data_IF_348020035310
#
_entry.id   IF_348020035310
#
_cell.length_a   1.000
_cell.length_b   1.000
_cell.length_c   1.000
_cell.angle_alpha   90.00
_cell.angle_beta   90.00
_cell.angle_gamma   90.00
#
_symmetry.space_group_name_H-M   'P 1'
#
loop_
_entity.id
_entity.type
_entity.pdbx_description
1 polymer ?
#
# COMPACT_ATOMS: atom_id res chain seq x y z
N UNK A 1 1.72 -31.34 17.50
CA UNK A 1 2.06 -30.28 18.65
C UNK A 1 1.03 -29.15 18.03
N UNK A 2 -0.10 -29.01 18.52
CA UNK A 2 -0.84 -28.09 18.01
C UNK A 2 -0.41 -26.38 18.59
N UNK A 3 -0.26 -25.40 17.74
CA UNK A 3 0.03 -24.09 18.40
C UNK A 3 -0.27 -23.05 17.84
N UNK A 4 -0.71 -22.09 18.64
CA UNK A 4 -1.03 -20.84 18.55
C UNK A 4 -2.04 -20.28 17.82
N UNK A 5 -2.50 -20.61 16.83
CA UNK A 5 -3.56 -19.72 16.31
C UNK A 5 -4.26 -18.83 17.17
N UNK A 6 -4.98 -19.65 18.41
CA UNK A 6 -5.92 -18.73 19.46
C UNK A 6 -5.53 -17.38 20.04
N UNK A 7 -3.83 -17.64 20.56
CA UNK A 7 -3.19 -17.20 21.37
C UNK A 7 -2.87 -15.55 20.25
N UNK A 8 -2.46 -15.97 19.27
CA UNK A 8 -2.02 -14.87 18.14
C UNK A 8 -3.33 -13.82 17.98
N UNK A 9 -4.38 -14.62 17.83
CA UNK A 9 -5.59 -13.88 17.44
C UNK A 9 -5.96 -12.81 18.69
N UNK A 10 -5.97 -13.69 20.22
CA UNK A 10 -6.27 -13.40 21.50
C UNK A 10 -4.90 -12.11 21.45
N UNK A 11 -4.01 -11.74 21.33
CA UNK A 11 -2.80 -10.88 21.75
C UNK A 11 -3.00 -9.85 20.11
N UNK A 12 -3.57 -9.75 19.26
CA UNK A 12 -3.74 -9.33 18.06
C UNK A 12 -5.02 -8.40 18.49
N UNK A 13 -6.23 -8.76 18.78
CA UNK A 13 -7.55 -8.43 19.40
C UNK A 13 -7.82 -7.56 20.35
N UNK A 14 -6.09 -7.73 21.33
CA UNK A 14 -6.32 -6.97 22.35
C UNK A 14 -5.17 -5.60 22.57
N UNK A 15 -6.30 -4.65 22.21
CA UNK A 15 -5.71 -3.41 21.76
C UNK A 15 -5.33 -2.32 22.82
N UNK A 16 -5.72 -3.00 24.05
CA UNK A 16 -5.79 -2.27 25.61
C UNK A 16 -4.65 -2.59 25.94
N UNK A 17 -3.26 -4.00 25.28
CA UNK A 17 -2.32 -4.28 26.52
C UNK A 17 -1.05 -3.54 26.10
N UNK A 18 -1.11 -3.09 24.85
CA UNK A 18 0.50 -2.43 24.65
C UNK A 18 0.94 -1.18 25.46
N UNK A 19 1.44 -1.23 26.69
CA UNK A 19 1.96 -0.30 27.35
C UNK A 19 3.26 -0.46 27.02
N UNK A 20 4.04 0.79 27.54
CA UNK A 20 5.35 1.22 26.50
C UNK A 20 6.35 0.29 27.28
N UNK A 21 7.58 -0.30 26.56
CA UNK A 21 8.64 -0.36 26.82
C UNK A 21 9.60 0.24 25.53
N UNK A 22 10.66 1.04 25.33
CA UNK A 22 11.30 1.84 24.34
C UNK A 22 12.56 0.67 24.27
N UNK A 23 12.55 -0.90 23.76
CA UNK A 23 13.66 -1.03 23.41
C UNK A 23 13.24 -1.72 22.05
N UNK A 24 14.53 -1.55 20.91
CA UNK A 24 14.23 -2.10 19.99
C UNK A 24 13.44 -3.88 19.92
N UNK A 25 12.85 -4.19 19.63
CA UNK A 25 12.22 -5.50 19.50
C UNK A 25 12.53 -5.86 18.17
N UNK A 26 13.64 -6.75 18.34
CA UNK A 26 13.77 -7.55 16.52
C UNK A 26 12.71 -7.93 16.41
N UNK A 27 12.31 -7.87 15.54
CA UNK A 27 10.88 -8.47 14.40
C UNK A 27 10.96 -10.01 15.09
N UNK A 28 9.59 -10.27 15.73
CA UNK A 28 9.34 -11.44 16.23
C UNK A 28 9.89 -12.59 15.09
N UNK A 29 10.12 -14.06 15.10
CA UNK A 29 10.19 -14.69 14.08
C UNK A 29 9.03 -14.88 13.08
N UNK A 30 7.91 -14.90 13.66
CA UNK A 30 6.93 -14.65 12.62
C UNK A 30 6.99 -13.43 11.63
N UNK A 31 7.47 -12.71 11.74
CA UNK A 31 7.58 -11.39 10.59
C UNK A 31 8.66 -12.30 9.48
N UNK A 32 9.08 -13.07 9.64
CA UNK A 32 9.61 -13.77 7.75
C UNK A 32 8.52 -14.00 7.68
N UNK A 33 7.68 -14.45 8.29
CA UNK A 33 5.69 -15.02 6.69
C UNK A 33 5.83 -13.59 7.05
N UNK A 34 5.73 -13.54 5.51
CA UNK A 34 4.79 -12.33 4.88
C UNK A 34 4.06 -12.11 4.54
N UNK A 35 3.17 -11.42 5.46
CA UNK A 35 1.23 -11.17 5.59
C UNK A 35 0.92 -10.33 4.80
N UNK A 36 0.29 -10.19 3.69
CA UNK A 36 -1.04 -9.03 3.41
C UNK A 36 -2.01 -9.04 4.17
N UNK A 37 -2.54 -8.15 4.58
CA UNK A 37 -3.67 -7.78 6.08
C UNK A 37 -5.09 -7.54 4.85
N UNK A 38 -6.39 -8.80 5.42
CA UNK A 38 -7.59 -7.88 5.02
C UNK A 38 -7.73 -6.67 5.10
N UNK A 39 -7.77 -5.74 4.73
CA UNK A 39 -7.87 -4.21 5.26
C UNK A 39 -9.29 -3.68 4.76
N UNK A 40 -10.36 -4.54 4.17
CA UNK A 40 -11.62 -4.14 4.10
C UNK A 40 -12.62 -4.11 5.96
N UNK A 41 -13.11 -3.58 6.14
CA UNK A 41 -14.06 -3.24 7.51
C UNK A 41 -15.20 -4.66 7.01
N UNK A 42 -14.99 -4.92 6.19
CA UNK A 42 -15.97 -6.44 6.03
C UNK A 42 -15.15 -7.89 5.70
N UNK A 43 -15.94 -8.86 6.54
CA UNK A 43 -15.40 -10.05 6.70
C UNK A 43 -15.66 -10.93 4.90
N UNK A 44 -14.50 -11.08 4.34
CA UNK A 44 -14.55 -11.42 3.06
C UNK A 44 -14.47 -12.97 2.93
N UNK A 45 -15.44 -13.20 2.05
CA UNK A 45 -15.73 -14.88 1.63
C UNK A 45 -15.03 -15.15 0.39
N UNK A 46 -14.14 -15.95 1.00
CA UNK A 46 -13.44 -16.72 -0.44
C UNK A 46 -13.93 -18.03 -0.61
N UNK A 47 -14.72 -18.07 -1.82
CA UNK A 47 -15.01 -19.73 -2.13
C UNK A 47 -13.74 -20.50 -2.47
N UNK A 48 -13.84 -21.56 -1.41
CA UNK A 48 -12.81 -22.73 -1.69
C UNK A 48 -13.44 -23.99 -2.79
N UNK A 49 -12.07 -24.50 -3.20
CA UNK A 49 -13.10 -25.51 -3.71
C UNK A 49 -13.80 -26.51 -3.44
N UNK A 50 -13.76 -26.70 -2.05
CA UNK A 50 -15.04 -27.37 -1.07
C UNK A 50 -15.99 -26.82 -1.39
N UNK A 51 -16.44 -25.89 -1.63
CA UNK A 51 -17.87 -24.95 -1.74
C UNK A 51 -17.76 -24.27 -0.26
N UNK A 52 -16.77 -24.49 0.92
CA UNK A 52 -16.91 -23.93 1.75
C UNK A 52 -16.53 -22.37 1.88
N UNK A 53 -17.41 -21.49 2.37
CA UNK A 53 -16.45 -19.97 2.23
C UNK A 53 -15.66 -19.55 3.45
N UNK A 54 -14.37 -19.66 3.15
CA UNK A 54 -12.91 -19.33 3.84
C UNK A 54 -14.00 -17.76 4.37
N UNK A 55 -14.01 -17.31 5.63
CA UNK A 55 -14.57 -15.95 5.96
C UNK A 55 -13.48 -15.63 6.84
N UNK A 56 -12.55 -14.82 5.97
CA UNK A 56 -11.49 -13.64 6.87
C UNK A 56 -11.70 -12.59 7.15
N UNK A 57 -11.89 -12.53 8.43
CA UNK A 57 -12.23 -11.31 9.35
C UNK A 57 -11.45 -10.02 8.77
N UNK A 58 -12.02 -8.98 9.01
CA UNK A 58 -11.00 -7.45 8.74
C UNK A 58 -10.02 -7.64 9.96
N UNK A 59 -8.85 -7.37 9.51
CA UNK A 59 -7.58 -7.43 10.42
C UNK A 59 -6.88 -8.87 10.33
N UNK A 60 -7.16 -9.63 10.05
CA UNK A 60 -6.49 -10.98 9.26
C UNK A 60 -5.51 -10.75 8.58
N UNK A 61 -3.99 -11.59 8.71
CA UNK A 61 -3.29 -11.80 7.71
C UNK A 61 -4.25 -13.15 6.43
N UNK A 62 -4.07 -12.60 5.58
CA UNK A 62 -4.93 -13.33 4.42
C UNK A 62 -3.76 -14.55 3.59
N UNK A 63 -2.85 -14.86 3.73
CA UNK A 63 -1.90 -15.99 4.45
C UNK A 63 -1.55 -16.89 5.46
N UNK A 64 -2.93 -17.02 6.30
CA UNK A 64 -2.37 -17.89 7.83
C UNK A 64 -2.43 -18.73 7.75
N UNK A 65 -2.66 -19.51 6.73
CA UNK A 65 -2.17 -20.86 6.47
C UNK A 65 -0.87 -21.36 5.26
N UNK A 66 0.28 -22.26 6.18
CA UNK A 66 1.16 -22.45 4.96
C UNK A 66 0.30 -22.83 3.96
N UNK A 67 0.17 -21.64 3.02
CA UNK A 67 -0.13 -21.44 1.57
C UNK A 67 0.20 -23.11 0.91
N UNK A 68 -0.84 -23.97 0.48
CA UNK A 68 -0.51 -25.10 -0.04
C UNK A 68 0.23 -24.74 -1.19
N UNK A 69 1.43 -26.02 -1.72
CA UNK A 69 2.76 -25.47 -2.44
C UNK A 69 2.13 -24.74 -4.05
N UNK A 70 1.10 -24.77 -4.09
CA UNK A 70 0.24 -24.41 -5.51
C UNK A 70 -0.88 -23.58 -5.43
N UNK A 71 -1.52 -23.32 -4.04
CA UNK A 71 -2.58 -22.37 -4.06
C UNK A 71 -1.97 -20.70 -4.24
N UNK A 72 -2.92 -19.83 -4.81
CA UNK A 72 -2.31 -18.65 -4.60
C UNK A 72 -3.56 -17.81 -4.15
N UNK A 73 -3.13 -16.76 -3.45
CA UNK A 73 -3.79 -15.08 -3.22
C UNK A 73 -4.15 -14.33 -4.36
N UNK A 74 -5.74 -13.95 -4.61
CA UNK A 74 -5.70 -13.13 -5.89
C UNK A 74 -6.48 -11.98 -4.82
N UNK A 75 -5.48 -10.05 -4.92
CA UNK A 75 -6.28 -9.12 -5.07
C UNK A 75 -7.99 -9.31 -4.78
N UNK A 76 -8.55 -8.81 -3.71
CA UNK A 76 -9.86 -8.39 -3.70
C UNK A 76 -10.36 -7.40 -5.13
N UNK A 77 -9.38 -6.76 -5.62
CA UNK A 77 -9.47 -5.90 -6.28
C UNK A 77 -10.12 -6.88 -7.68
N UNK A 78 -9.01 -7.78 -7.94
CA UNK A 78 -9.67 -8.88 -9.23
C UNK A 78 -11.38 -9.67 -8.21
N UNK A 79 -11.43 -10.03 -7.10
CA UNK A 79 -12.24 -10.39 -6.78
C UNK A 79 -13.74 -9.65 -7.13
N UNK A 80 -13.68 -8.68 -6.75
CA UNK A 80 -14.53 -7.81 -7.03
C UNK A 80 -15.01 -6.94 -8.36
N UNK A 81 -14.19 -7.49 -9.41
CA UNK A 81 -14.38 -6.66 -10.66
C UNK A 81 -15.41 -8.28 -11.21
N UNK A 82 -16.39 -7.25 -11.95
CA UNK A 82 -17.44 -8.24 -12.48
C UNK A 82 -17.15 -9.26 -13.43
N UNK A 83 -16.30 -9.14 -14.27
CA UNK A 83 -15.23 -10.20 -14.48
C UNK A 83 -15.37 -11.20 -14.30
N UNK A 84 -14.59 -11.26 -13.03
CA UNK A 84 -14.26 -12.83 -11.94
C UNK A 84 -15.44 -13.54 -11.44
N UNK A 85 -17.05 -13.06 -11.44
CA UNK A 85 -17.93 -13.60 -11.60
C UNK A 85 -18.18 -14.45 -12.72
N UNK A 86 -17.86 -14.41 -13.87
CA UNK A 86 -18.00 -14.51 -15.01
C UNK A 86 -17.91 -16.43 -15.17
N UNK A 87 -18.35 -17.17 -15.92
CA UNK A 87 -17.38 -18.56 -16.22
C UNK A 87 -15.89 -18.56 -16.27
N UNK A 88 -15.55 -18.04 -17.16
CA UNK A 88 -13.96 -17.92 -17.21
C UNK A 88 -13.53 -17.60 -16.06
N UNK A 89 -13.76 -16.38 -15.82
CA UNK A 89 -13.48 -15.60 -14.39
C UNK A 89 -13.27 -16.19 -12.98
N UNK A 90 -14.33 -17.36 -12.94
CA UNK A 90 -14.74 -17.96 -11.84
C UNK A 90 -13.85 -19.34 -12.31
N UNK A 91 -13.71 -19.90 -13.28
CA UNK A 91 -12.50 -20.84 -13.37
C UNK A 91 -11.22 -20.47 -13.19
N UNK A 92 -11.03 -19.19 -13.69
CA UNK A 92 -9.61 -18.60 -12.99
C UNK A 92 -9.37 -18.61 -11.37
N UNK A 93 -10.26 -17.86 -10.92
CA UNK A 93 -10.29 -17.52 -9.58
C UNK A 93 -10.09 -18.81 -8.83
N UNK A 94 -11.18 -20.50 -9.39
CA UNK A 94 -10.95 -21.20 -8.84
C UNK A 94 -10.05 -21.82 -8.61
N UNK A 95 -9.09 -21.34 -10.09
CA UNK A 95 -8.01 -22.58 -10.28
C UNK A 95 -6.89 -21.98 -9.53
N UNK A 96 -6.69 -20.39 -9.11
CA UNK A 96 -5.64 -20.21 -8.46
C UNK A 96 -5.71 -20.71 -6.80
N UNK A 97 -7.21 -20.56 -6.36
CA UNK A 97 -7.39 -21.13 -5.18
C UNK A 97 -7.35 -22.60 -4.88
N UNK A 98 -6.98 -22.97 -5.74
CA UNK A 98 -6.93 -24.88 -6.01
C UNK A 98 -5.30 -24.93 -5.43
N UNK A 99 -5.05 -25.94 -5.02
CA UNK A 99 -3.55 -26.66 -4.49
C UNK A 99 -3.40 -27.47 -5.90
N UNK A 100 -3.17 -26.98 -7.04
CA UNK A 100 -3.30 -27.60 -8.21
C UNK A 100 -2.03 -26.71 -9.09
N UNK A 101 -0.92 -27.12 -9.28
CA UNK A 101 -0.06 -26.84 -10.42
C UNK A 101 -0.52 -26.13 -11.74
N UNK A 102 -1.37 -26.93 -12.25
CA UNK A 102 -2.10 -26.17 -13.47
C UNK A 102 -3.16 -26.80 -13.78
N UNK A 103 -3.81 -25.11 -14.66
CA UNK A 103 -4.80 -25.41 -14.29
C UNK A 103 -5.44 -24.55 -16.01
N UNK A 104 -6.76 -24.88 -16.46
CA UNK A 104 -6.93 -24.38 -17.85
C UNK A 104 -8.27 -23.85 -17.69
N UNK A 105 -8.28 -22.74 -18.48
CA UNK A 105 -9.43 -21.54 -18.90
C UNK A 105 -9.74 -21.41 -19.70
N UNK A 106 -11.55 -22.27 -20.28
CA UNK A 106 -12.20 -22.31 -21.16
C UNK A 106 -12.83 -21.27 -21.47
N UNK A 107 -12.14 -20.21 -22.73
CA UNK A 107 -12.70 -19.02 -22.78
C UNK A 107 -13.48 -18.60 -23.74
N UNK A 108 -14.24 -20.22 -24.07
CA UNK A 108 -15.65 -20.27 -24.60
C UNK A 108 -16.12 -20.26 -23.34
N UNK A 109 -16.23 -20.46 -22.25
CA UNK A 109 -17.42 -20.50 -21.22
C UNK A 109 -18.36 -19.30 -20.89
N UNK A 110 -17.96 -18.09 -21.73
CA UNK A 110 -18.39 -17.04 -21.43
C UNK A 110 -19.26 -16.78 -22.96
N UNK A 111 -20.53 -16.43 -22.61
CA UNK A 111 -21.34 -16.04 -24.01
C UNK A 111 -20.48 -15.09 -24.54
N UNK A 112 -20.41 -15.11 -25.87
CA UNK A 112 -19.75 -13.88 -26.88
C UNK A 112 -18.60 -14.45 -27.79
N UNK A 113 -17.61 -13.68 -28.27
CA UNK A 113 -16.14 -14.44 -28.28
C UNK A 113 -15.17 -14.58 -27.91
N UNK A 114 -14.59 -15.34 -27.99
CA UNK A 114 -13.90 -15.80 -27.05
C UNK A 114 -12.58 -14.87 -27.20
N UNK A 115 -12.40 -14.45 -28.13
CA UNK A 115 -11.23 -13.02 -28.27
C UNK A 115 -11.78 -12.30 -26.91
N UNK A 116 -12.96 -11.75 -27.01
CA UNK A 116 -13.33 -10.76 -25.91
C UNK A 116 -13.19 -11.01 -24.67
N UNK A 117 -13.39 -12.43 -24.02
CA UNK A 117 -12.83 -13.11 -23.30
C UNK A 117 -11.76 -13.37 -22.62
N UNK A 118 -11.13 -13.58 -23.45
CA UNK A 118 -9.39 -13.52 -23.79
C UNK A 118 -8.50 -12.03 -22.82
N UNK A 119 -9.17 -11.11 -23.74
CA UNK A 119 -8.34 -9.54 -23.32
C UNK A 119 -9.19 -9.70 -22.05
N UNK A 120 -10.30 -9.64 -21.73
CA UNK A 120 -10.55 -9.05 -20.25
C UNK A 120 -9.82 -10.14 -19.27
N UNK A 121 -10.36 -11.65 -19.60
CA UNK A 121 -8.85 -12.12 -18.59
C UNK A 121 -7.68 -11.96 -18.45
N UNK A 122 -6.93 -11.80 -19.59
CA UNK A 122 -5.53 -11.54 -19.48
C UNK A 122 -5.52 -9.74 -18.97
N UNK A 123 -6.20 -8.97 -19.26
CA UNK A 123 -6.29 -7.59 -18.75
C UNK A 123 -6.65 -7.41 -17.18
N UNK A 124 -7.62 -8.54 -16.67
CA UNK A 124 -7.66 -8.66 -14.99
C UNK A 124 -6.66 -9.25 -14.38
N UNK A 125 -5.75 -10.32 -14.91
CA UNK A 125 -4.90 -11.02 -14.27
C UNK A 125 -3.85 -10.10 -14.42
N UNK A 126 -3.44 -9.14 -15.59
CA UNK A 126 -2.04 -8.09 -15.77
C UNK A 126 -2.17 -6.95 -14.41
N UNK A 127 -3.64 -6.57 -14.69
CA UNK A 127 -3.61 -5.88 -13.57
C UNK A 127 -3.49 -6.06 -11.99
N UNK A 128 -3.97 -7.30 -11.69
CA UNK A 128 -3.97 -7.70 -10.87
C UNK A 128 -2.44 -8.28 -9.96
N UNK A 129 -1.56 -7.80 -10.61
CA UNK A 129 0.00 -8.49 -10.41
C UNK A 129 0.06 -9.52 -9.96
N UNK A 130 -0.49 -10.43 -10.08
CA UNK A 130 -0.28 -11.95 -9.80
C UNK A 130 1.00 -12.64 -9.87
N UNK A 131 1.36 -13.02 -8.76
CA UNK A 131 2.69 -13.69 -8.66
C UNK A 131 2.52 -15.30 -8.75
N UNK A 132 4.10 -15.92 -9.27
CA UNK A 132 4.32 -17.37 -9.34
C UNK A 132 3.07 -17.65 -10.05
N UNK A 133 3.16 -17.71 -10.89
CA UNK A 133 2.57 -17.62 -12.23
C UNK A 133 2.91 -17.83 -13.97
N UNK A 134 3.30 -18.54 -14.72
CA UNK A 134 3.23 -18.87 -15.91
C UNK A 134 1.86 -18.88 -16.41
N UNK A 135 1.93 -18.70 -18.12
CA UNK A 135 0.42 -18.50 -18.71
C UNK A 135 0.97 -18.92 -20.00
N UNK A 136 0.15 -19.82 -20.91
CA UNK A 136 0.50 -20.08 -22.18
C UNK A 136 -0.82 -20.31 -22.58
N UNK A 137 -1.04 -19.77 -24.15
CA UNK A 137 -2.45 -20.59 -25.11
C UNK A 137 -2.06 -21.87 -25.59
N UNK A 138 -3.10 -22.89 -25.05
CA UNK A 138 -3.08 -24.33 -25.96
C UNK A 138 -4.91 -24.27 -26.08
N UNK A 139 -4.95 -25.13 -27.80
CA UNK A 139 -5.99 -25.06 -28.19
C UNK A 139 -7.33 -24.22 -28.01
N UNK A 140 -7.29 -22.53 -27.75
CA UNK A 140 -8.07 -21.80 -27.68
C UNK A 140 -8.49 -21.77 -26.08
N UNK A 141 -7.72 -22.13 -25.46
CA UNK A 141 -7.71 -22.10 -23.78
C UNK A 141 -6.73 -21.42 -22.94
N UNK A 142 -6.69 -20.48 -21.85
CA UNK A 142 -5.43 -20.40 -21.64
C UNK A 142 -5.31 -21.20 -20.77
N UNK A 143 -3.88 -21.52 -20.79
CA UNK A 143 -3.22 -22.60 -19.75
C UNK A 143 -2.18 -22.17 -18.72
N UNK A 144 -2.74 -21.86 -17.44
CA UNK A 144 -1.68 -20.97 -16.10
C UNK A 144 -1.32 -22.33 -15.24
N UNK A 145 -0.06 -22.10 -15.23
CA UNK A 145 0.87 -23.31 -14.62
C UNK A 145 1.51 -22.27 -13.56
N UNK A 146 2.07 -22.75 -12.05
CA UNK A 146 1.70 -22.18 -11.12
C UNK A 146 3.04 -22.40 -10.57
N UNK A 147 4.08 -21.93 -9.97
CA UNK A 147 5.61 -22.13 -10.07
C UNK A 147 5.51 -21.94 -8.48
N UNK A 148 6.60 -21.96 -8.12
CA UNK A 148 7.23 -22.58 -6.47
C UNK A 148 9.06 -21.71 -6.22
N UNK A 149 9.15 -21.42 -7.30
CA UNK A 149 10.65 -20.91 -7.05
C UNK A 149 10.66 -19.76 -6.58
N UNK A 150 11.83 -18.82 -5.88
CA UNK A 150 12.31 -17.68 -5.31
C UNK A 150 11.75 -16.54 -6.31
N UNK A 151 10.80 -15.66 -6.55
CA UNK A 151 10.57 -14.21 -7.20
C UNK A 151 11.99 -13.47 -7.35
N UNK A 152 12.25 -12.99 -8.44
CA UNK A 152 14.05 -12.34 -8.75
C UNK A 152 13.51 -10.62 -8.35
N UNK A 153 14.33 -10.01 -7.90
CA UNK A 153 13.61 -8.62 -7.70
C UNK A 153 13.46 -8.37 -8.98
N UNK A 154 13.35 -7.01 -9.34
CA UNK A 154 13.25 -5.94 -10.34
C UNK A 154 14.47 -5.17 -9.89
N UNK A 155 14.68 -4.62 -11.13
CA UNK A 155 16.50 -4.65 -11.45
C UNK A 155 16.83 -3.55 -12.50
N UNK A 156 17.80 -2.64 -12.79
CA UNK A 156 18.16 -2.44 -13.88
C UNK A 156 18.08 -2.86 -15.20
N UNK A 157 18.02 -4.06 -15.59
CA UNK A 157 17.64 -4.79 -16.54
C UNK A 157 16.61 -4.81 -16.83
N UNK A 158 15.34 -4.97 -15.58
CA UNK A 158 13.95 -5.38 -15.60
C UNK A 158 13.81 -4.48 -14.49
N UNK A 159 13.47 -3.22 -15.06
CA UNK A 159 12.97 -2.12 -13.85
C UNK A 159 11.28 -2.79 -13.79
N UNK A 160 10.66 -2.36 -12.88
CA UNK A 160 9.17 -2.67 -12.24
C UNK A 160 8.53 -1.74 -13.42
N UNK A 161 7.38 -2.29 -13.76
CA UNK A 161 6.86 -1.49 -15.02
C UNK A 161 5.21 -1.17 -14.30
N UNK A 162 4.58 0.18 -14.88
CA UNK A 162 3.60 0.45 -14.77
C UNK A 162 2.75 -0.42 -15.81
N UNK A 163 1.50 -1.09 -14.90
CA UNK A 163 0.76 -1.90 -15.85
C UNK A 163 -0.10 -1.22 -16.24
N UNK A 164 0.18 -0.88 -18.04
CA UNK A 164 -0.94 -0.67 -18.67
C UNK A 164 -1.38 -1.73 -19.66
N UNK A 165 -3.23 -1.28 -19.98
CA UNK A 165 -3.23 -2.32 -21.04
C UNK A 165 -3.61 -1.69 -22.30
N UNK A 166 -3.27 -0.65 -23.09
CA UNK A 166 -3.32 0.11 -23.86
C UNK A 166 -1.65 0.48 -24.41
N UNK A 167 -1.33 0.36 -25.58
CA UNK A 167 -0.25 1.14 -25.94
C UNK A 167 0.35 1.87 -25.48
N UNK A 168 1.64 2.46 -24.97
CA UNK A 168 1.86 3.86 -24.77
C UNK A 168 1.65 4.94 -25.64
N UNK A 169 1.03 6.05 -25.12
CA UNK A 169 0.51 7.12 -26.18
C UNK A 169 -0.18 7.29 -27.34
N UNK A 170 -1.12 5.94 -27.18
CA UNK A 170 -2.70 5.35 -28.07
C UNK A 170 -3.67 4.74 -26.92
N UNK A 171 -4.73 5.05 -28.13
CA UNK A 171 -5.66 4.35 -26.91
C UNK A 171 -5.92 2.89 -27.64
N UNK A 172 -4.87 2.46 -28.48
CA UNK A 172 -5.06 0.98 -28.93
C UNK A 172 -4.72 -0.20 -27.78
N UNK A 173 -5.65 -0.90 -27.81
CA UNK A 173 -5.55 -2.11 -26.55
C UNK A 173 -3.90 -2.86 -26.94
N UNK A 174 -3.40 -3.63 -25.89
CA UNK A 174 -2.20 -4.39 -26.17
C UNK A 174 -2.09 -5.21 -27.02
N UNK A 175 -1.59 -5.78 -27.78
CA UNK A 175 -1.71 -7.57 -28.14
C UNK A 175 -1.64 -8.49 -26.79
N UNK A 176 -2.14 -9.76 -27.03
CA UNK A 176 -2.69 -10.21 -26.08
C UNK A 176 -1.17 -11.24 -25.82
N UNK A 177 -0.73 -11.77 -27.14
CA UNK A 177 1.01 -12.12 -26.55
C UNK A 177 1.59 -11.33 -25.88
N UNK A 178 2.00 -9.98 -26.05
CA UNK A 178 2.59 -9.08 -25.35
C UNK A 178 2.19 -9.03 -23.81
N UNK A 179 0.43 -9.19 -23.62
CA UNK A 179 -0.02 -9.38 -21.97
C UNK A 179 0.39 -10.21 -21.45
N UNK A 180 0.74 -11.39 -22.24
CA UNK A 180 1.17 -13.00 -21.77
C UNK A 180 2.31 -13.18 -21.31
N UNK A 181 3.73 -12.09 -22.19
CA UNK A 181 5.07 -12.30 -21.71
C UNK A 181 5.13 -11.48 -20.55
N UNK A 182 4.39 -9.93 -20.06
CA UNK A 182 4.38 -9.72 -19.51
C UNK A 182 3.73 -9.97 -17.59
N UNK A 183 2.45 -10.69 -18.23
CA UNK A 183 2.22 -11.15 -16.80
C UNK A 183 3.45 -12.65 -16.80
N UNK A 184 3.82 -13.07 -17.38
CA UNK A 184 4.90 -14.44 -17.24
C UNK A 184 5.91 -13.46 -16.83
N UNK A 185 6.80 -12.70 -17.28
CA UNK A 185 7.72 -11.51 -16.69
C UNK A 185 7.31 -11.41 -14.91
N UNK A 186 6.12 -10.69 -14.88
CA UNK A 186 5.69 -10.65 -13.87
C UNK A 186 5.50 -11.23 -12.52
N UNK A 187 5.50 -12.79 -12.83
CA UNK A 187 4.53 -13.82 -12.28
C UNK A 187 6.25 -14.35 -12.23
N UNK A 188 7.51 -14.06 -12.42
CA UNK A 188 9.09 -14.38 -11.89
C UNK A 188 9.43 -13.29 -11.10
N UNK A 189 8.66 -12.58 -11.30
CA UNK A 189 9.34 -10.80 -10.31
C UNK A 189 8.56 -10.42 -9.30
N UNK A 190 9.35 -9.94 -8.56
CA UNK A 190 9.13 -8.99 -7.33
C UNK A 190 8.99 -9.40 -6.01
N UNK A 191 9.09 -9.05 -5.04
CA UNK A 191 9.33 -9.03 -3.36
C UNK A 191 8.75 -9.92 -2.60
N UNK A 192 9.33 -10.86 -1.88
CA UNK A 192 8.37 -11.40 -0.41
C UNK A 192 9.17 -10.35 0.58
N UNK A 193 8.07 -10.31 1.55
CA UNK A 193 8.36 -9.66 2.78
C UNK A 193 7.76 -8.61 2.96
N UNK A 194 7.99 -8.34 4.27
CA UNK A 194 6.75 -6.72 5.00
C UNK A 194 7.36 -5.54 3.56
N UNK A 195 6.53 -4.54 3.57
CA UNK A 195 6.89 -3.29 2.75
C UNK A 195 5.56 -2.84 2.24
N UNK A 196 5.65 -1.45 1.67
CA UNK A 196 4.90 -1.01 1.10
C UNK A 196 5.23 -0.83 -0.08
N UNK A 197 4.27 -0.99 -1.31
CA UNK A 197 4.51 -1.25 -2.33
C UNK A 197 3.51 0.16 -2.85
N UNK A 198 4.13 0.71 -4.29
CA UNK A 198 3.57 1.03 -5.00
C UNK A 198 2.85 0.21 -5.75
N UNK A 199 1.00 0.51 -6.02
CA UNK A 199 0.46 -0.19 -7.09
C UNK A 199 0.73 -0.09 -7.98
N UNK A 200 1.19 -0.57 -9.24
CA UNK A 200 1.42 -0.64 -10.27
C UNK A 200 0.35 -0.11 -11.41
N UNK A 201 -1.05 0.20 -10.90
CA UNK A 201 -1.71 0.14 -11.90
C UNK A 201 -1.46 1.87 -12.74
N UNK A 202 -1.64 1.58 -13.98
CA UNK A 202 -1.26 3.21 -14.94
C UNK A 202 -1.65 4.21 -14.59
N UNK A 203 -2.93 4.47 -13.77
CA UNK A 203 -3.85 5.61 -13.11
C UNK A 203 -3.44 6.08 -12.05
N UNK A 204 -2.12 5.10 -11.77
CA UNK A 204 -1.80 5.39 -10.14
C UNK A 204 -0.65 6.69 -9.99
N UNK A 205 -1.91 7.73 -9.42
CA UNK A 205 -1.26 9.35 -10.06
C UNK A 205 -0.45 9.61 -8.45
N UNK A 206 -0.62 8.86 -7.59
CA UNK A 206 1.18 9.26 -6.63
C UNK A 206 1.97 9.02 -7.00
N UNK A 207 2.54 10.50 -7.94
CA UNK A 207 3.27 10.84 -8.97
C UNK A 207 4.76 10.13 -8.04
N UNK A 208 5.28 9.61 -8.17
CA UNK A 208 6.65 9.03 -8.00
C UNK A 208 7.32 8.47 -6.74
N UNK A 209 8.50 8.60 -6.08
CA UNK A 209 9.20 7.28 -5.45
C UNK A 209 8.57 7.52 -3.83
N UNK A 210 7.46 8.01 -3.83
CA UNK A 210 6.92 8.80 -2.38
C UNK A 210 6.39 7.45 -1.62
N UNK A 211 6.04 6.68 -2.50
CA UNK A 211 5.82 4.54 -1.40
C UNK A 211 7.30 4.45 -1.20
N UNK A 212 7.57 4.42 -0.01
CA UNK A 212 9.02 3.42 0.45
C UNK A 212 8.42 2.01 0.15
N UNK A 213 9.52 1.56 -0.58
CA UNK A 213 9.78 -0.11 -1.25
C UNK A 213 10.58 -0.55 -0.37
N UNK A 214 11.20 -0.33 0.85
CA UNK A 214 12.32 -0.91 1.17
C UNK A 214 11.53 -1.58 2.42
N UNK A 215 12.44 -3.04 3.06
CA UNK A 215 11.71 -3.69 3.97
C UNK A 215 12.45 -2.92 5.56
N UNK A 216 13.01 -1.96 5.43
CA UNK A 216 13.81 -0.90 6.47
C UNK A 216 13.99 0.47 5.95
N UNK A 217 12.68 0.64 6.72
CA UNK A 217 12.99 2.40 6.38
C UNK A 217 13.65 3.44 7.50
N UNK A 218 14.12 4.29 6.93
CA UNK A 218 15.08 4.68 7.71
C UNK A 218 14.42 6.39 7.54
N UNK A 219 14.52 6.99 8.86
CA UNK A 219 13.46 8.37 8.94
C UNK A 219 13.76 9.47 9.63
N UNK A 220 15.22 8.69 10.30
CA UNK A 220 16.08 9.85 10.76
C UNK A 220 17.42 9.51 11.15
N UNK A 221 18.46 10.39 11.57
CA UNK A 221 19.34 9.88 11.88
C UNK A 221 19.34 8.57 13.23
N UNK A 222 19.86 7.05 12.73
CA UNK A 222 19.93 6.58 14.01
C UNK A 222 17.96 5.78 14.17
N UNK A 223 17.26 6.22 13.32
CA UNK A 223 15.70 6.24 13.54
C UNK A 223 15.54 5.55 12.05
N UNK A 224 15.30 3.56 12.26
CA UNK A 224 14.52 2.91 11.87
C UNK A 224 13.30 2.22 12.24
N UNK A 225 13.00 1.55 10.79
CA UNK A 225 11.45 1.41 11.03
C UNK A 225 11.58 -0.31 10.43
N UNK A 226 11.19 -1.05 10.43
CA UNK A 226 11.05 -2.37 10.14
C UNK A 226 9.37 -2.86 9.74
N UNK A 227 8.70 -2.28 8.64
CA UNK A 227 7.39 -2.76 7.69
C UNK A 227 7.39 -4.43 8.78
N UNK A 228 6.23 -4.38 9.40
CA UNK A 228 5.76 -6.09 9.75
C UNK A 228 4.88 -6.56 8.79
N UNK A 229 4.69 -5.84 7.62
CA UNK A 229 3.52 -6.48 6.65
C UNK A 229 3.52 -5.57 5.41
N UNK A 230 3.10 -6.70 4.39
CA UNK A 230 3.13 -6.51 3.04
C UNK A 230 1.60 -5.27 2.31
N UNK A 231 2.06 -4.45 1.81
CA UNK A 231 0.76 -3.28 2.10
C UNK A 231 0.95 -2.80 0.55
N UNK A 232 0.04 -2.61 -0.31
CA UNK A 232 0.32 -1.84 -1.53
C UNK A 232 -0.50 -0.61 -1.82
N UNK A 233 -0.58 0.46 -2.18
CA UNK A 233 -1.48 1.93 -2.37
C UNK A 233 -2.85 1.72 -2.73
N UNK A 234 -3.37 0.52 -2.76
CA UNK A 234 -4.57 0.25 -2.14
C UNK A 234 -5.50 0.27 -1.64
N UNK A 235 -4.74 0.31 -0.38
CA UNK A 235 -5.01 -0.46 0.77
C UNK A 235 -5.50 1.39 1.65
N UNK A 236 -7.23 0.84 2.32
CA UNK A 236 -8.07 2.04 2.79
C UNK A 236 -8.02 1.92 4.06
N UNK A 237 -7.44 1.21 4.76
CA UNK A 237 -7.53 0.78 6.65
C UNK A 237 -6.32 0.49 6.69
N UNK A 238 -5.87 1.65 7.07
CA UNK A 238 -4.16 1.52 7.24
C UNK A 238 -4.02 2.77 8.09
N UNK A 239 -2.41 3.12 9.04
CA UNK A 239 -1.65 4.19 9.69
C UNK A 239 -0.35 3.75 8.78
N UNK A 240 -0.29 5.01 8.18
CA UNK A 240 1.45 5.12 7.18
C UNK A 240 2.02 6.78 8.24
N UNK A 241 3.14 5.99 8.27
CA UNK A 241 4.15 7.48 8.77
C UNK A 241 4.66 7.86 6.87
N UNK A 242 4.25 9.62 7.02
CA UNK A 242 5.08 10.42 6.26
C UNK A 242 5.75 10.91 6.53
N UNK A 243 7.11 11.19 5.75
CA UNK A 243 8.50 11.35 6.47
C UNK A 243 9.12 12.22 5.24
N UNK A 244 10.17 13.15 5.72
CA UNK A 244 11.07 14.30 4.51
C UNK A 244 11.96 13.23 4.65
N UNK A 245 12.16 13.23 2.78
CA UNK A 245 13.68 12.37 2.43
C UNK A 245 14.35 13.44 2.52
N UNK A 246 14.70 14.85 2.02
CA UNK A 246 15.45 15.99 2.42
C UNK A 246 15.47 16.41 3.59
N UNK A 247 15.02 16.26 5.03
CA UNK A 247 15.50 16.50 6.06
C UNK A 247 16.35 15.27 6.48
N UNK A 248 16.09 13.75 5.91
CA UNK A 248 16.58 12.97 6.37
C UNK A 248 18.11 13.03 6.15
N UNK A 249 18.33 13.44 4.15
CA UNK A 249 19.48 13.78 4.07
C UNK A 249 20.30 14.78 4.82
N UNK A 250 19.70 16.06 5.42
CA UNK A 250 20.38 16.80 6.03
C UNK A 250 20.56 15.86 7.73
N UNK A 251 20.67 14.80 7.67
CA UNK A 251 20.76 14.36 9.28
C UNK A 251 19.37 15.41 10.12
N UNK A 252 18.34 15.28 9.70
CA UNK A 252 17.23 15.43 10.55
C UNK A 252 16.07 14.77 10.53
N UNK A 253 15.30 14.51 11.14
CA UNK A 253 13.96 13.73 10.95
C UNK A 253 13.00 14.61 11.39
N UNK A 254 12.00 13.86 9.79
CA UNK A 254 10.51 15.59 10.00
C UNK A 254 9.65 14.05 9.75
N UNK A 255 8.84 14.20 10.76
CA UNK A 255 7.51 12.94 10.44
C UNK A 255 6.02 13.19 11.07
N UNK A 256 5.11 12.46 10.42
CA UNK A 256 4.01 12.91 10.31
C UNK A 256 3.11 11.42 10.55
N UNK A 257 2.36 11.23 11.34
CA UNK A 257 1.72 9.21 11.50
C UNK A 257 -0.13 10.16 11.07
N UNK A 258 -0.43 9.03 9.98
CA UNK A 258 -1.51 9.49 9.79
C UNK A 258 -2.31 8.18 9.32
N UNK A 259 -3.60 8.43 9.43
CA UNK A 259 -4.65 7.26 9.06
C UNK A 259 -5.68 7.42 8.08
N UNK A 260 -6.06 6.30 7.33
CA UNK A 260 -7.45 6.34 5.99
C UNK A 260 -8.30 5.80 6.81
N UNK A 261 -9.46 6.82 6.62
CA UNK A 261 -11.05 6.40 6.98
C UNK A 261 -11.63 6.45 5.66
N UNK A 262 -11.89 5.23 4.53
CA UNK A 262 -12.85 4.71 3.61
C UNK A 262 -12.66 5.38 2.07
N UNK A 263 -11.64 6.22 2.54
CA UNK A 263 -11.55 7.03 0.88
C UNK A 263 -9.99 6.34 0.76
N UNK A 264 -9.45 6.28 -0.37
CA UNK A 264 -8.73 6.22 -1.89
C UNK A 264 -7.18 6.50 -0.59
N UNK A 265 -6.48 5.68 -0.09
CA UNK A 265 -5.43 6.22 0.79
C UNK A 265 -4.25 7.25 -0.52
N UNK A 266 -4.46 7.53 -1.90
CA UNK A 266 -4.21 8.70 -2.35
C UNK A 266 -4.51 9.67 -2.62
N UNK A 267 -5.82 9.54 -2.01
CA UNK A 267 -6.79 11.07 -1.57
C UNK A 267 -5.91 11.63 -0.82
N UNK A 268 -5.87 10.57 0.53
CA UNK A 268 -5.11 11.30 1.66
C UNK A 268 -3.23 11.86 1.13
N UNK A 269 -2.65 11.05 0.83
CA UNK A 269 -1.37 11.20 0.31
C UNK A 269 -1.35 12.92 -0.58
N UNK A 270 -2.57 13.16 -1.38
CA UNK A 270 -2.52 14.25 -2.19
C UNK A 270 -2.98 15.36 -1.39
N UNK A 271 -3.72 15.36 0.08
CA UNK A 271 -4.13 15.95 0.46
C UNK A 271 -2.79 16.94 1.30
N UNK A 272 -1.96 15.79 1.74
CA UNK A 272 -0.80 16.26 2.39
C UNK A 272 -0.39 17.84 1.34
N UNK A 273 -0.24 17.88 0.39
CA UNK A 273 -0.11 19.07 -0.27
C UNK A 273 -1.08 20.28 -0.69
N UNK A 274 -1.99 20.12 -0.28
CA UNK A 274 -3.05 21.03 -0.83
C UNK A 274 -4.08 21.98 0.20
N UNK A 275 -4.26 20.99 1.23
CA UNK A 275 -4.79 21.51 2.62
C UNK A 275 -3.98 21.15 4.00
N UNK A 276 -4.57 21.89 4.90
CA UNK A 276 -3.75 21.88 6.34
C UNK A 276 -4.51 20.04 6.84
N UNK A 277 -3.34 19.12 7.70
CA UNK A 277 -4.20 18.38 8.47
C UNK A 277 -5.51 18.80 9.31
N UNK A 278 -5.17 20.16 9.98
CA UNK A 278 -6.48 20.25 10.76
C UNK A 278 -7.39 21.29 10.44
N UNK A 279 -8.77 20.97 10.65
CA UNK A 279 -9.74 22.07 10.07
C UNK A 279 -9.61 23.29 11.10
N UNK A 280 -8.99 23.98 12.09
CA UNK A 280 -9.26 25.09 12.60
C UNK A 280 -8.09 26.02 11.45
N UNK A 281 -7.18 25.42 11.32
CA UNK A 281 -6.05 25.44 10.26
C UNK A 281 -6.77 26.20 8.35
N UNK A 282 -7.54 25.03 8.31
CA UNK A 282 -8.20 25.19 6.90
C UNK A 282 -9.19 26.47 6.93
N UNK A 283 -9.72 26.60 8.22
CA UNK A 283 -10.60 27.71 8.73
C UNK A 283 -9.84 29.41 8.39
N UNK A 284 -9.41 29.03 9.41
CA UNK A 284 -8.15 30.69 9.48
C UNK A 284 -7.53 30.85 8.24
N UNK A 285 -6.97 29.83 7.38
CA UNK A 285 -6.27 29.55 6.05
C UNK A 285 -7.02 28.79 5.05
N UNK A 286 -8.16 29.59 4.34
CA UNK A 286 -8.96 28.74 3.25
C UNK A 286 -8.18 28.45 2.01
N UNK A 287 -8.64 27.76 1.48
CA UNK A 287 -7.71 27.17 0.34
C UNK A 287 -8.40 28.07 -0.89
N UNK A 288 -7.57 28.35 -1.78
CA UNK A 288 -7.63 28.84 -3.05
C UNK A 288 -7.13 30.22 -3.64
N UNK A 289 -6.61 30.89 -1.95
CA UNK A 289 -6.39 32.08 -2.72
C UNK A 289 -4.99 32.86 -2.48
N UNK A 290 -4.24 32.96 -3.60
CA UNK A 290 -2.76 33.87 -3.56
C UNK A 290 -2.30 34.52 -2.06
N UNK A 291 -3.68 34.86 -1.13
CA UNK A 291 -3.38 35.27 -0.13
C UNK A 291 -3.13 33.67 0.81
N UNK A 292 -3.76 32.44 0.85
CA UNK A 292 -2.97 31.62 2.14
C UNK A 292 -1.71 31.70 1.64
N UNK A 293 -0.86 31.68 0.30
CA UNK A 293 0.09 31.37 0.43
C UNK A 293 1.52 32.93 1.08
N UNK A 294 0.33 34.23 0.80
CA UNK A 294 1.30 34.80 1.10
C UNK A 294 1.12 35.20 2.91
N UNK A 295 -0.21 34.85 3.09
CA UNK A 295 -0.11 35.14 4.78
C UNK A 295 0.73 34.13 5.31
N UNK A 296 0.99 32.55 4.75
CA UNK A 296 1.61 31.67 5.58
C UNK A 296 3.24 31.90 5.36
N UNK A 297 3.90 32.86 4.21
CA UNK A 297 5.44 33.53 4.07
C UNK A 297 5.41 34.37 5.39
N UNK A 298 4.42 35.11 5.51
CA UNK A 298 4.05 36.46 6.51
C UNK A 298 4.47 35.66 7.93
N UNK A 299 3.96 34.31 8.14
CA UNK A 299 3.72 34.22 9.54
C UNK A 299 5.46 32.98 9.57
N UNK A 300 5.61 32.26 8.57
CA UNK A 300 7.15 31.66 8.67
C UNK A 300 8.35 32.56 8.78
N UNK A 301 7.83 34.06 7.78
CA UNK A 301 8.82 34.92 8.41
C UNK A 301 9.04 35.84 9.98
N UNK A 302 7.90 35.81 10.39
CA UNK A 302 7.79 36.13 11.58
C UNK A 302 8.25 35.40 12.33
N UNK A 303 7.83 33.91 12.12
CA UNK A 303 8.74 32.82 13.36
C UNK A 303 10.24 32.80 13.17
N UNK A 304 10.90 32.93 11.76
CA UNK A 304 11.97 33.25 11.68
C UNK A 304 12.72 34.61 12.51
N UNK A 305 12.17 35.08 12.24
CA UNK A 305 12.36 36.39 13.30
C UNK A 305 12.16 36.57 14.53
N UNK A 306 11.49 35.67 15.04
CA UNK A 306 11.47 34.90 16.98
C UNK A 306 10.15 35.26 17.48
N UNK A 307 9.32 35.80 16.04
CA UNK A 307 7.95 35.36 17.00
C UNK A 307 7.02 34.03 17.18
N UNK A 308 6.10 33.51 17.91
CA UNK A 308 5.69 32.92 18.15
C UNK A 308 4.93 32.09 16.76
N UNK A 309 4.65 30.86 16.96
CA UNK A 309 3.82 30.26 16.22
C UNK A 309 2.51 29.88 16.93
N UNK A 310 1.41 30.49 16.84
CA UNK A 310 0.25 30.16 18.32
C UNK A 310 -0.42 29.11 17.33
N UNK A 311 -0.41 29.21 16.22
CA UNK A 311 -1.45 28.14 15.22
C UNK A 311 -0.62 27.14 15.03
N UNK A 312 0.40 27.09 15.63
CA UNK A 312 1.61 25.74 14.84
C UNK A 312 1.58 25.32 13.41
N UNK A 313 1.49 26.15 12.77
CA UNK A 313 1.43 26.70 10.96
C UNK A 313 2.65 25.60 10.63
N UNK A 314 3.35 25.94 11.38
CA UNK A 314 4.90 25.26 10.80
C UNK A 314 4.93 23.76 10.98
N UNK A 315 4.27 23.13 12.30
CA UNK A 315 4.10 21.87 12.52
C UNK A 315 2.72 21.24 11.96
N UNK A 316 2.81 21.84 10.34
CA UNK A 316 1.93 20.93 9.43
C UNK A 316 2.38 20.21 8.26
N UNK A 317 2.06 19.14 7.66
CA UNK A 317 2.75 18.26 6.41
C UNK A 317 2.46 19.58 4.93
N UNK A 318 1.30 20.32 5.61
CA UNK A 318 1.04 21.21 4.06
C UNK A 318 1.87 22.11 3.98
N UNK A 319 2.37 22.98 5.10
CA UNK A 319 3.43 23.89 5.46
C UNK A 319 4.59 23.13 5.29
N UNK A 320 4.89 22.18 5.47
CA UNK A 320 6.27 21.56 5.46
C UNK A 320 6.86 21.83 4.04
N UNK A 321 6.19 20.61 3.22
CA UNK A 321 6.08 20.53 1.78
C UNK A 321 5.46 21.30 0.90
N UNK A 322 5.12 22.37 1.36
CA UNK A 322 4.98 23.66 0.55
C UNK A 322 6.34 24.75 0.99
N UNK A 323 6.85 25.03 1.84
CA UNK A 323 7.36 26.31 2.62
C UNK A 323 8.95 25.84 2.58
N UNK A 324 9.24 24.90 3.20
CA UNK A 324 10.10 24.66 3.92
C UNK A 324 11.19 23.79 2.81
N UNK A 325 10.58 22.03 2.28
CA UNK A 325 11.04 21.70 1.18
C UNK A 325 10.06 21.41 0.20
N UNK A 326 9.68 22.23 -0.65
CA UNK A 326 9.06 22.34 -1.80
C UNK A 326 9.36 21.36 -3.02
N UNK A 327 8.21 20.67 -3.65
CA UNK A 327 8.59 20.16 -4.41
C UNK A 327 9.47 21.18 -5.83
N UNK A 328 10.29 20.46 -6.34
CA UNK A 328 11.85 21.43 -7.11
C UNK A 328 12.12 20.31 -8.34
N UNK A 329 11.64 20.92 -9.21
CA UNK A 329 12.17 20.49 -10.99
C UNK A 329 11.88 18.62 -10.65
N UNK A 330 10.35 18.59 -9.93
CA UNK A 330 10.16 17.46 -10.15
C UNK A 330 10.35 16.21 -9.27
N UNK A 331 11.25 16.56 -8.28
CA UNK A 331 11.58 15.90 -7.17
C UNK A 331 10.80 15.99 -6.07
N UNK A 332 9.59 15.18 -5.57
CA UNK A 332 8.79 15.23 -4.10
C UNK A 332 9.95 14.41 -3.39
N UNK A 333 10.60 15.29 -2.10
CA UNK A 333 10.78 14.88 -1.24
C UNK A 333 9.91 13.61 -0.16
N UNK A 334 8.66 13.81 -0.06
CA UNK A 334 7.78 12.90 0.20
C UNK A 334 7.55 11.62 0.06
N UNK A 335 7.80 10.56 1.63
CA UNK A 335 7.79 9.15 1.57
C UNK A 335 6.68 8.74 2.44
N UNK A 336 6.08 7.66 1.98
CA UNK A 336 4.78 6.92 2.51
C UNK A 336 5.07 5.83 2.99
N UNK A 337 5.14 5.09 4.18
CA UNK A 337 5.21 3.78 4.98
C UNK A 337 4.20 3.27 5.69
N UNK A 338 3.77 2.60 4.89
CA UNK A 338 2.24 2.05 6.22
C UNK A 338 2.87 0.83 6.80
N UNK A 339 2.54 1.91 8.45
CA UNK A 339 2.88 0.63 9.35
C UNK A 339 2.02 -0.05 9.47
N UNK A 340 0.79 -0.44 9.62
CA UNK A 340 -0.20 -1.44 9.78
C UNK A 340 -1.74 -0.75 9.02
N UNK A 341 -2.21 -1.92 9.42
CA UNK A 341 -3.55 -1.90 8.49
C UNK A 341 -4.47 -3.08 9.04
N UNK A 342 -5.72 -3.12 7.84
CA UNK A 342 -6.84 -3.89 8.50
C UNK A 342 -7.69 -3.81 10.23
N UNK A 343 -7.59 -2.42 10.22
CA UNK A 343 -8.38 -3.05 11.74
C UNK A 343 -9.92 -2.76 11.66
N UNK A 344 -10.52 -3.68 12.44
CA UNK A 344 -11.71 -3.90 13.08
C UNK A 344 -12.89 -2.52 13.01
N UNK A 345 -12.20 -1.26 13.73
CA UNK A 345 -12.87 -0.56 13.76
C UNK A 345 -11.85 1.02 13.40
N UNK A 346 -13.18 1.80 13.36
CA UNK A 346 -12.38 3.75 13.59
C UNK A 346 -11.83 3.57 14.71
N UNK A 347 -12.36 3.50 15.62
CA UNK A 347 -11.79 3.63 17.12
C UNK A 347 -10.00 2.94 17.10
N UNK A 348 -9.67 1.77 16.91
CA UNK A 348 -8.34 0.98 17.10
C UNK A 348 -7.90 1.85 16.40
N UNK A 349 -8.37 1.83 14.47
CA UNK A 349 -7.22 2.71 13.91
C UNK A 349 -6.75 3.87 14.67
N UNK A 350 -7.47 4.42 15.19
CA UNK A 350 -7.19 5.93 15.84
C UNK A 350 -6.24 5.86 16.69
N UNK A 351 -6.56 4.57 17.53
CA UNK A 351 -5.86 4.16 18.59
C UNK A 351 -4.36 3.67 18.35
N UNK A 352 -4.12 3.03 17.15
CA UNK A 352 -2.76 2.71 16.86
C UNK A 352 -2.07 4.10 15.94
N UNK A 353 -2.96 4.87 15.43
CA UNK A 353 -2.71 6.18 15.02
C UNK A 353 -1.70 6.85 16.02
N UNK A 354 -2.91 7.29 17.10
CA UNK A 354 -1.97 7.97 18.45
C UNK A 354 -0.85 7.30 18.86
N UNK A 355 -0.73 5.65 18.72
CA UNK A 355 0.41 4.91 19.76
C UNK A 355 1.67 5.46 18.53
N UNK A 356 1.37 5.22 17.00
CA UNK A 356 2.55 5.64 16.07
C UNK A 356 3.23 7.09 16.48
N UNK A 357 2.38 8.26 16.65
CA UNK A 357 2.49 9.56 16.92
C UNK A 357 3.93 9.57 18.01
N UNK A 358 2.96 8.68 19.01
CA UNK A 358 4.38 8.89 20.41
C UNK A 358 5.58 8.18 20.03
N UNK A 359 5.59 7.09 19.08
CA UNK A 359 6.60 6.09 19.02
C UNK A 359 7.39 7.23 17.82
N UNK A 360 6.85 7.37 16.79
CA UNK A 360 7.95 8.43 15.49
C UNK A 360 8.08 9.80 16.12
N UNK A 361 6.94 10.62 16.60
CA UNK A 361 6.96 12.09 17.30
C UNK A 361 7.53 12.36 18.57
N UNK A 362 8.43 11.33 19.06
CA UNK A 362 9.40 11.51 20.72
C UNK A 362 10.36 12.62 20.00
N UNK A 363 10.29 12.82 18.51
CA UNK A 363 11.08 14.10 18.30
C UNK A 363 10.39 15.31 18.51
N UNK A 364 10.35 16.01 19.51
CA UNK A 364 9.52 17.75 19.23
C UNK A 364 10.14 18.15 18.24
N UNK A 365 9.03 19.33 17.96
CA UNK A 365 9.31 19.82 16.43
C UNK A 365 10.70 21.15 16.78
N UNK A 366 11.22 21.35 16.08
CA UNK A 366 12.24 22.10 16.02
C UNK A 366 11.97 23.49 15.23
N UNK A 367 11.79 24.78 15.51
CA UNK A 367 11.41 25.32 14.77
C UNK A 367 12.76 26.25 14.19
N UNK A 368 14.01 25.99 14.67
CA UNK A 368 15.15 26.11 14.66
C UNK A 368 15.78 25.75 13.30
N UNK A 369 15.33 24.18 12.72
CA UNK A 369 15.98 23.56 12.10
C UNK A 369 14.20 22.66 10.76
N UNK A 370 13.19 23.52 10.96
CA UNK A 370 11.94 23.15 10.78
C UNK A 370 11.80 21.84 10.49
N UNK A 371 12.10 20.88 11.70
CA UNK A 371 12.47 19.40 11.71
C UNK A 371 11.63 18.61 13.02
N UNK A 372 11.04 17.71 12.94
CA UNK A 372 10.67 17.06 14.33
C UNK A 372 9.35 16.52 13.55
N UNK A 373 8.39 16.43 14.92
CA UNK A 373 7.18 15.77 14.66
C UNK A 373 5.92 16.76 14.26
N UNK A 374 5.37 16.50 13.13
CA UNK A 374 4.24 17.39 12.18
C UNK A 374 3.04 17.13 12.76
N UNK A 375 2.63 16.02 13.80
CA UNK A 375 1.04 15.71 14.42
C UNK A 375 0.88 17.09 15.63
N UNK A 376 -0.06 18.02 15.33
CA UNK A 376 -0.68 18.34 16.01
C UNK A 376 -1.16 17.43 17.27
N UNK A 377 -0.27 17.59 18.78
CA UNK A 377 -1.35 16.75 19.92
C UNK A 377 -2.06 17.90 20.32
#
# INVERSE_FOLDING_TARGET
MATNFGQIRDQLTDFNSFGLMTTLIPPPPEVQQCWQWNTDSSEVQLRTNSGNLLRIPSGCPIFDQELQEFERYIPRSVLSNDFASTPAGGQFTAGMAADIQEFRVDLSSNPGKPSTTRIALLRMIYQADIKKIRMREEGGRLVVNKITGQLQPYDAAYPQPNITTTIPNTSQARNHLDIIADINLNGARGFYGPRSERCRHGKCNVTGPCVDQSATVEYGPDLLFQPRKRFTCEVNNVVYLLYCNECLRLGLSTTYCGETEEKNCHQRFGQHTYKFSTRSLNTRFPKGTNERLVALREVFQGVLEGDEDPDRVMQDPYSHFTLVHPPTNGNDHRRYVFIDGGFPSVRSRKLCEMKFISFFGAVDYNYNTHSGNLNHM
#
